data_IF_380875649123
#
_entry.id   IF_380875649123
#
_cell.length_a   1.000
_cell.length_b   1.000
_cell.length_c   1.000
_cell.angle_alpha   90.00
_cell.angle_beta   90.00
_cell.angle_gamma   90.00
#
_symmetry.space_group_name_H-M   'P 1'
#
loop_
_entity.id
_entity.type
_entity.pdbx_description
1 polymer ?
#
# COMPACT_ATOMS: atom_id res chain seq x y z
N UNK A 1 -13.54 -12.28 8.62
CA UNK A 1 -14.40 -10.74 8.05
C UNK A 1 -15.53 -11.24 7.33
N UNK A 2 -14.39 -11.62 5.89
CA UNK A 2 -15.32 -11.96 4.89
C UNK A 2 -16.06 -12.92 4.95
N UNK A 3 -16.14 -13.76 5.51
CA UNK A 3 -17.01 -14.80 5.78
C UNK A 3 -18.20 -14.68 6.71
N UNK A 4 -18.07 -13.67 7.50
CA UNK A 4 -19.32 -12.88 8.50
C UNK A 4 -20.01 -12.05 7.47
N UNK A 5 -19.27 -11.56 6.57
CA UNK A 5 -19.61 -10.21 5.47
C UNK A 5 -21.22 -10.97 5.15
N UNK A 6 -22.33 -10.47 4.85
CA UNK A 6 -23.56 -11.06 4.18
C UNK A 6 -23.70 -10.13 3.03
N UNK A 7 -22.02 -10.71 2.03
CA UNK A 7 -22.17 -10.22 0.78
C UNK A 7 -21.17 -11.01 0.13
N UNK A 8 -20.66 -11.38 -1.19
CA UNK A 8 -20.00 -11.60 -1.71
C UNK A 8 -18.39 -10.82 -1.69
N UNK A 9 -17.82 -11.80 -1.24
CA UNK A 9 -16.04 -11.29 -0.84
C UNK A 9 -14.80 -11.35 -1.70
N UNK A 10 -14.37 -11.14 -2.30
CA UNK A 10 -13.13 -11.54 -2.57
C UNK A 10 -11.97 -10.91 -1.36
N UNK A 11 -11.27 -12.45 -1.27
CA UNK A 11 -10.02 -12.33 -0.46
C UNK A 11 -8.29 -12.48 -1.04
N UNK A 12 -7.94 -11.66 -1.48
CA UNK A 12 -6.56 -11.68 -2.26
C UNK A 12 -5.32 -12.01 -1.22
N UNK A 13 -4.50 -12.58 -1.13
CA UNK A 13 -3.64 -13.03 -0.23
C UNK A 13 -2.29 -13.71 -1.34
N UNK A 14 -0.97 -13.52 -1.07
CA UNK A 14 -0.08 -14.08 -2.03
C UNK A 14 -0.11 -15.61 -1.88
N UNK A 15 1.19 -16.22 -2.97
CA UNK A 15 1.28 -17.59 -2.97
C UNK A 15 2.84 -17.71 -2.56
N UNK A 16 2.68 -18.47 -1.09
CA UNK A 16 4.33 -17.97 -0.24
C UNK A 16 3.89 -18.65 0.85
N UNK A 17 4.94 -18.88 1.86
CA UNK A 17 5.34 -18.74 3.42
C UNK A 17 4.73 -17.25 4.03
N UNK A 18 3.99 -17.54 5.09
CA UNK A 18 3.53 -16.60 5.77
C UNK A 18 4.91 -15.82 6.48
N UNK A 19 4.95 -14.80 6.08
CA UNK A 19 6.04 -13.37 6.77
C UNK A 19 6.47 -13.84 8.43
N UNK A 20 7.06 -13.24 9.07
CA UNK A 20 7.06 -13.24 10.64
C UNK A 20 6.24 -12.45 11.67
N UNK A 21 4.79 -12.54 10.86
CA UNK A 21 3.62 -11.92 11.39
C UNK A 21 3.10 -13.65 12.94
N UNK A 22 3.72 -12.96 13.77
CA UNK A 22 2.45 -13.47 15.00
C UNK A 22 1.20 -13.52 14.31
N UNK A 23 0.75 -15.29 14.61
CA UNK A 23 -0.50 -15.74 14.12
C UNK A 23 -1.47 -15.48 15.74
N UNK A 24 -2.29 -14.70 15.63
CA UNK A 24 -2.97 -14.40 16.51
C UNK A 24 -3.88 -15.63 17.39
N UNK A 25 -4.02 -16.14 18.52
CA UNK A 25 -4.63 -17.54 18.29
C UNK A 25 -6.36 -17.27 19.05
N UNK A 26 -7.13 -15.65 18.79
CA UNK A 26 -8.22 -15.45 18.69
C UNK A 26 -8.32 -14.50 17.24
N UNK A 27 -9.09 -14.74 16.36
CA UNK A 27 -9.76 -14.49 15.43
C UNK A 27 -10.59 -12.90 15.25
N UNK A 28 -9.81 -11.66 14.89
CA UNK A 28 -10.55 -10.65 15.13
C UNK A 28 -11.26 -9.92 14.36
N UNK A 29 -12.32 -9.63 13.88
CA UNK A 29 -13.34 -9.15 12.81
C UNK A 29 -12.62 -7.58 12.71
N UNK A 30 -12.48 -7.32 11.36
CA UNK A 30 -11.71 -5.76 10.99
C UNK A 30 -13.44 -5.31 10.39
N UNK A 31 -13.02 -3.76 10.99
CA UNK A 31 -14.04 -2.82 10.52
C UNK A 31 -13.88 -2.55 8.50
N UNK A 32 -14.76 -3.23 7.89
CA UNK A 32 -14.64 -3.03 6.59
C UNK A 32 -14.30 -1.83 6.06
N UNK A 33 -13.36 -2.03 5.20
CA UNK A 33 -13.03 -0.33 4.27
C UNK A 33 -12.48 0.22 5.48
N UNK A 34 -11.64 0.25 6.65
CA UNK A 34 -10.73 0.45 7.38
C UNK A 34 -9.39 0.37 7.28
N UNK A 35 -8.70 1.56 7.11
CA UNK A 35 -7.11 1.00 7.41
C UNK A 35 -6.17 0.75 8.45
N UNK A 36 -5.30 1.06 8.70
CA UNK A 36 -4.73 0.51 9.92
C UNK A 36 -3.31 1.32 9.96
N UNK A 37 -2.54 2.67 10.51
CA UNK A 37 -1.74 3.61 10.52
C UNK A 37 -0.88 2.67 11.21
N UNK A 38 0.68 1.90 10.84
CA UNK A 38 1.09 1.10 11.27
C UNK A 38 2.27 1.86 11.83
N UNK A 39 2.39 3.46 11.07
CA UNK A 39 3.31 4.41 11.93
C UNK A 39 3.45 5.64 11.41
N UNK A 40 2.97 6.79 12.28
CA UNK A 40 2.64 8.17 11.92
C UNK A 40 3.86 8.57 11.72
N UNK A 41 4.08 9.13 10.48
CA UNK A 41 4.87 10.68 10.19
C UNK A 41 4.80 11.61 10.00
N UNK A 42 5.05 12.36 9.09
CA UNK A 42 4.61 13.41 8.44
C UNK A 42 5.24 14.11 6.97
N UNK A 43 4.47 14.65 6.07
CA UNK A 43 4.82 15.18 4.50
C UNK A 43 4.72 14.35 3.75
N UNK A 44 5.06 12.83 4.29
CA UNK A 44 4.96 11.36 3.26
C UNK A 44 4.00 10.63 3.59
N UNK A 45 2.65 10.49 2.92
CA UNK A 45 2.24 8.71 3.09
C UNK A 45 2.52 7.37 2.48
N UNK A 46 2.93 6.50 2.78
CA UNK A 46 3.28 5.65 2.32
C UNK A 46 1.82 4.48 2.63
N UNK A 47 1.10 4.15 1.25
CA UNK A 47 -0.31 3.65 1.51
C UNK A 47 0.52 2.02 0.92
N UNK A 48 0.03 0.98 2.03
CA UNK A 48 0.29 -0.60 1.51
C UNK A 48 -0.64 -1.48 1.03
N UNK A 49 -1.24 -1.70 0.06
CA UNK A 49 -2.05 -2.57 -0.44
C UNK A 49 -1.50 -4.43 -0.09
N UNK A 50 -1.61 -5.07 0.79
CA UNK A 50 -1.09 -6.14 0.99
C UNK A 50 0.06 -6.51 1.54
N UNK A 51 1.17 -7.47 0.61
CA UNK A 51 2.31 -7.79 1.15
C UNK A 51 4.00 -7.08 0.93
N UNK A 52 3.48 -5.92 0.13
CA UNK A 52 4.84 -5.08 0.40
C UNK A 52 4.93 -4.69 1.61
N UNK A 53 3.87 -3.82 2.39
CA UNK A 53 4.17 -3.56 3.76
C UNK A 53 5.66 -3.59 4.51
N UNK A 54 5.88 -4.85 4.65
CA UNK A 54 6.99 -5.58 4.95
C UNK A 54 8.33 -4.00 3.86
N UNK A 55 8.33 -4.28 3.29
CA UNK A 55 9.79 -3.93 2.67
C UNK A 55 9.46 -2.03 2.48
N UNK A 56 8.20 -1.70 2.75
CA UNK A 56 8.26 -0.43 2.73
C UNK A 56 8.32 0.52 4.31
N UNK A 57 8.66 -0.72 5.35
CA UNK A 57 8.96 -0.30 6.80
C UNK A 57 10.26 0.42 6.76
N UNK A 58 11.21 0.03 6.10
CA UNK A 58 13.00 0.50 5.53
C UNK A 58 12.72 2.84 5.47
N UNK A 59 12.07 2.49 4.18
CA UNK A 59 11.22 3.41 3.57
C UNK A 59 10.42 4.61 4.69
N UNK A 60 9.67 3.68 5.18
CA UNK A 60 8.52 5.00 5.98
C UNK A 60 9.87 5.30 7.04
N UNK A 61 11.00 4.66 7.72
CA UNK A 61 11.75 5.12 8.58
C UNK A 61 12.86 6.09 8.78
N UNK A 62 13.57 5.66 7.42
CA UNK A 62 14.45 7.11 7.02
C UNK A 62 13.68 8.17 6.24
N UNK A 63 12.71 8.14 6.17
CA UNK A 63 11.99 9.27 5.36
C UNK A 63 11.21 10.47 6.20
N UNK A 64 10.85 9.37 7.59
CA UNK A 64 10.05 10.09 8.67
C UNK A 64 8.78 10.05 8.37
N UNK A 65 8.20 8.81 7.39
CA UNK A 65 6.95 8.82 6.65
C UNK A 65 5.57 8.31 7.73
N UNK A 66 4.66 8.45 7.16
CA UNK A 66 3.50 7.66 7.69
C UNK A 66 3.50 6.58 6.81
N UNK A 67 3.10 5.45 7.33
CA UNK A 67 3.37 3.99 7.16
C UNK A 67 1.55 3.62 7.15
N UNK A 68 0.39 2.94 6.55
CA UNK A 68 -0.40 2.45 6.04
C UNK A 68 -0.33 1.46 5.60
N UNK A 69 -1.01 0.28 6.70
CA UNK A 69 -1.50 -0.84 5.93
C UNK A 69 -3.50 -0.29 5.35
N UNK A 70 -3.68 -0.60 3.94
CA UNK A 70 -4.69 -0.24 4.13
C UNK A 70 -5.59 -1.29 3.96
N UNK A 71 -5.03 -2.62 3.90
CA UNK A 71 -6.05 -3.90 4.00
C UNK A 71 -7.44 -3.70 3.26
N UNK A 72 -8.12 -2.90 2.18
CA UNK A 72 -8.84 -2.77 1.48
C UNK A 72 -8.78 -1.87 0.55
N UNK A 73 -9.18 -2.95 -0.82
CA UNK A 73 -9.00 -2.05 -1.86
C UNK A 73 -10.29 -1.64 -2.36
N UNK A 74 -11.70 -2.28 -1.88
CA UNK A 74 -13.22 -1.75 -2.21
C UNK A 74 -13.89 -2.37 -1.08
N UNK A 75 -14.06 -1.72 0.20
CA UNK A 75 -14.50 0.30 -0.14
C UNK A 75 -12.90 0.51 0.44
N UNK A 76 -12.27 1.47 -0.11
CA UNK A 76 -11.25 2.17 0.13
C UNK A 76 -11.84 3.43 1.49
N UNK A 77 -10.69 3.17 2.60
CA UNK A 77 -11.00 4.06 3.35
C UNK A 77 -10.47 5.32 2.97
N UNK A 78 -12.05 6.09 2.73
CA UNK A 78 -11.87 7.42 2.19
C UNK A 78 -11.89 9.19 3.04
N UNK A 79 -12.08 8.46 4.10
CA UNK A 79 -12.15 9.31 5.45
C UNK A 79 -10.62 9.54 5.87
N UNK A 80 -9.69 8.26 5.85
CA UNK A 80 -8.22 8.25 5.95
C UNK A 80 -7.40 9.16 4.88
N UNK A 81 -8.05 8.96 3.51
CA UNK A 81 -7.58 9.40 2.41
C UNK A 81 -7.37 11.18 2.63
N UNK A 82 -8.98 11.22 3.05
CA UNK A 82 -9.08 12.74 3.10
C UNK A 82 -8.06 13.85 4.51
N UNK A 83 -8.02 12.94 5.36
CA UNK A 83 -7.41 13.55 6.30
C UNK A 83 -5.56 13.70 6.27
N UNK A 84 -5.11 12.40 5.38
CA UNK A 84 -3.88 12.65 4.85
C UNK A 84 -3.40 13.44 3.55
N UNK A 85 -4.27 13.78 2.91
CA UNK A 85 -4.46 14.88 1.74
C UNK A 85 -4.33 16.42 2.24
N UNK A 86 -5.15 16.45 3.46
CA UNK A 86 -4.44 17.76 4.48
C UNK A 86 -3.59 17.87 4.99
N UNK A 87 -2.93 16.88 5.63
CA UNK A 87 -1.58 16.84 6.30
C UNK A 87 -0.32 16.13 5.58
N UNK A 88 -0.35 15.84 4.55
CA UNK A 88 0.33 15.54 3.52
C UNK A 88 1.07 15.91 2.57
N UNK A 89 2.00 16.28 1.86
CA UNK A 89 2.39 16.43 0.53
C UNK A 89 2.71 15.71 -0.14
N UNK A 90 2.76 14.21 0.11
CA UNK A 90 3.32 13.65 -0.89
C UNK A 90 2.35 11.94 -0.30
N UNK A 91 1.49 11.48 -1.45
CA UNK A 91 0.76 10.02 -1.07
C UNK A 91 1.67 8.67 -1.77
N UNK A 92 2.22 7.96 -1.54
CA UNK A 92 2.79 7.14 -2.58
C UNK A 92 1.89 5.38 -2.04
N UNK A 93 1.63 5.07 -3.15
CA UNK A 93 0.53 4.05 -3.18
C UNK A 93 1.64 2.55 -3.50
N UNK A 94 1.64 1.76 -2.80
CA UNK A 94 2.74 0.26 -3.37
C UNK A 94 1.69 -0.89 -3.13
N UNK A 95 1.61 -1.29 -4.36
CA UNK A 95 1.11 -2.68 -4.65
C UNK A 95 1.70 -3.82 -4.74
N UNK A 96 1.67 -5.26 -4.35
CA UNK A 96 2.02 -6.32 -5.13
C UNK A 96 0.98 -6.40 -6.86
N UNK A 97 1.11 -5.60 -7.65
CA UNK A 97 0.12 -5.59 -8.73
C UNK A 97 0.23 -4.88 -9.78
N UNK A 98 -0.41 -4.69 -10.90
CA UNK A 98 -0.16 -3.99 -11.92
C UNK A 98 -0.42 -2.73 -11.44
N UNK A 99 0.52 -1.24 -12.06
CA UNK A 99 -0.15 0.17 -11.42
C UNK A 99 -0.95 0.33 -12.25
N UNK A 100 -1.13 -0.18 -13.50
CA UNK A 100 -2.50 0.41 -14.26
C UNK A 100 -3.82 -0.53 -14.01
N UNK A 101 -4.50 0.15 -13.63
CA UNK A 101 -6.23 -0.08 -13.13
C UNK A 101 -5.66 -0.98 -11.59
N UNK A 102 -4.92 -0.56 -10.98
CA UNK A 102 -4.53 -1.14 -9.59
C UNK A 102 -5.50 -0.42 -8.68
N UNK A 103 -5.10 -0.72 -7.18
CA UNK A 103 -5.53 -0.25 -6.14
C UNK A 103 -5.22 1.42 -6.21
N UNK A 104 -3.69 1.57 -6.62
CA UNK A 104 -3.36 3.52 -6.63
C UNK A 104 -4.14 3.89 -7.46
N UNK A 105 -4.89 3.41 -8.34
CA UNK A 105 -5.86 4.07 -9.39
C UNK A 105 -6.74 4.80 -8.84
N UNK A 106 -7.16 3.45 -7.69
CA UNK A 106 -8.42 3.90 -6.92
C UNK A 106 -8.00 5.16 -6.67
N UNK A 107 -6.83 5.44 -5.44
CA UNK A 107 -6.55 5.97 -4.82
C UNK A 107 -6.46 7.72 -5.63
N UNK A 108 -5.85 7.83 -6.62
CA UNK A 108 -5.73 8.55 -7.38
C UNK A 108 -6.76 9.26 -7.92
N UNK A 109 -7.92 8.19 -8.50
CA UNK A 109 -9.16 8.80 -9.06
C UNK A 109 -10.07 9.27 -7.65
N UNK A 110 -9.67 8.80 -6.84
CA UNK A 110 -10.38 9.51 -5.16
C UNK A 110 -10.18 10.81 -4.84
N UNK A 111 -8.51 11.10 -4.70
CA UNK A 111 -7.95 12.54 -4.83
C UNK A 111 -8.23 13.41 -5.80
N UNK A 112 -8.56 13.21 -6.92
CA UNK A 112 -8.10 13.87 -8.06
C UNK A 112 -10.13 14.84 -8.23
N UNK A 113 -11.14 13.59 -7.67
CA UNK A 113 -12.43 13.88 -7.08
C UNK A 113 -12.42 14.64 -6.30
N UNK A 114 -11.57 14.88 -5.48
CA UNK A 114 -11.84 15.56 -4.45
C UNK A 114 -10.97 16.70 -4.32
N UNK A 115 -10.35 17.20 -5.59
CA UNK A 115 -8.98 18.41 -5.76
C UNK A 115 -8.19 18.23 -4.97
N UNK A 116 -7.58 17.20 -4.78
CA UNK A 116 -6.51 17.27 -3.38
C UNK A 116 -5.31 17.90 -4.13
N UNK A 117 -4.85 19.00 -3.68
CA UNK A 117 -3.50 19.43 -4.13
C UNK A 117 -1.97 18.64 -3.29
N UNK A 118 -2.12 17.67 -3.73
CA UNK A 118 -0.65 16.57 -3.70
C UNK A 118 -0.21 15.88 -4.40
N UNK A 119 1.13 15.39 -4.71
CA UNK A 119 1.98 14.82 -5.11
C UNK A 119 1.61 13.30 -4.84
N UNK A 120 0.88 12.33 -6.08
CA UNK A 120 0.84 11.06 -6.27
C UNK A 120 2.08 10.32 -6.60
N UNK A 121 2.61 9.11 -5.94
CA UNK A 121 3.22 8.45 -6.77
C UNK A 121 2.56 6.78 -6.42
N UNK A 122 2.24 6.20 -7.33
CA UNK A 122 1.98 5.43 -7.27
C UNK A 122 3.49 3.60 -7.66
N UNK A 123 3.34 2.88 -7.22
CA UNK A 123 4.90 2.18 -7.25
C UNK A 123 3.43 0.67 -7.17
N UNK A 124 4.87 -0.19 -8.01
CA UNK A 124 4.06 -1.57 -8.42
C UNK A 124 4.28 -2.15 -10.00
N UNK A 125 3.75 -3.53 -9.72
CA UNK A 125 4.35 -4.11 -11.13
C UNK A 125 3.85 -3.58 -12.48
N UNK A 126 5.15 -3.04 -13.63
CA UNK A 126 4.77 -2.36 -14.30
C UNK A 126 4.39 -3.14 -15.50
N UNK A 127 3.32 -2.68 -16.63
CA UNK A 127 2.39 -3.79 -17.16
C UNK A 127 3.06 -3.97 -18.67
N UNK A 128 3.79 -5.00 -18.06
CA UNK A 128 4.86 -5.80 -19.31
C UNK A 128 4.90 -7.27 -18.18
N UNK A 129 5.35 -8.66 -18.59
CA UNK A 129 5.55 -9.40 -18.60
C UNK A 129 6.90 -9.77 -17.49
N UNK A 130 6.64 -10.06 -16.71
CA UNK A 130 8.20 -10.23 -15.49
C UNK A 130 8.54 -11.38 -15.94
N UNK A 131 9.79 -12.05 -16.07
CA UNK A 131 10.74 -12.72 -15.87
C UNK A 131 10.55 -14.09 -14.84
N UNK A 132 10.54 -15.05 -14.58
CA UNK A 132 10.46 -15.61 -13.49
C UNK A 132 11.29 -15.68 -12.55
N UNK A 133 10.93 -15.91 -11.41
CA UNK A 133 12.08 -15.85 -10.03
C UNK A 133 11.60 -15.71 -8.71
N UNK A 134 12.24 -16.20 -8.01
CA UNK A 134 11.66 -16.23 -6.67
C UNK A 134 10.89 -14.70 -6.36
N UNK A 135 9.97 -14.69 -5.69
CA UNK A 135 8.93 -13.62 -4.93
C UNK A 135 10.07 -12.32 -4.97
N UNK A 136 11.13 -12.46 -4.25
CA UNK A 136 12.01 -11.38 -3.38
C UNK A 136 12.97 -11.00 -4.76
N UNK A 137 13.59 -11.91 -5.51
CA UNK A 137 14.17 -11.91 -7.14
C UNK A 137 13.65 -10.81 -7.64
N UNK A 138 12.20 -11.23 -8.04
CA UNK A 138 11.30 -10.75 -8.69
C UNK A 138 10.94 -9.16 -8.28
N UNK A 139 10.44 -8.61 -6.83
CA UNK A 139 10.18 -7.49 -5.97
C UNK A 139 11.73 -6.62 -6.18
N UNK A 140 13.35 -6.99 -6.43
CA UNK A 140 13.91 -6.21 -6.21
C UNK A 140 14.30 -5.75 -7.60
N UNK A 141 14.07 -6.86 -8.45
CA UNK A 141 13.77 -6.53 -10.25
C UNK A 141 13.10 -5.00 -10.39
N UNK A 142 11.68 -5.22 -9.79
CA UNK A 142 10.62 -4.18 -10.19
C UNK A 142 11.00 -3.02 -9.43
N UNK A 143 12.40 -3.14 -8.56
CA UNK A 143 12.56 -1.95 -7.20
C UNK A 143 11.28 -1.68 -6.26
N UNK A 144 10.53 -3.02 -6.04
CA UNK A 144 9.81 -3.13 -4.93
C UNK A 144 10.14 -3.79 -3.63
N UNK A 145 11.50 -4.10 -3.75
CA UNK A 145 12.44 -4.85 -2.20
C UNK A 145 12.65 -2.93 -1.73
N UNK A 146 13.30 -3.54 -0.20
CA UNK A 146 13.33 -2.44 0.47
C UNK A 146 13.81 -1.15 -0.07
N UNK A 147 15.21 -0.84 -0.38
CA UNK A 147 16.14 -0.26 -1.14
C UNK A 147 15.30 0.60 -2.50
N UNK A 148 14.86 -0.28 -3.28
CA UNK A 148 13.96 0.06 -4.09
C UNK A 148 12.69 0.97 -3.78
N UNK A 149 12.23 0.43 -2.98
CA UNK A 149 10.88 1.28 -2.65
C UNK A 149 11.48 2.88 -2.17
N UNK A 150 12.79 2.78 -1.50
CA UNK A 150 13.35 4.16 -1.06
C UNK A 150 13.68 4.80 -2.18
N UNK A 151 14.61 4.41 -2.82
CA UNK A 151 15.51 5.04 -4.06
C UNK A 151 14.32 5.52 -4.91
N UNK A 152 13.19 4.89 -5.28
CA UNK A 152 12.00 5.40 -6.10
C UNK A 152 11.06 6.70 -5.34
N UNK A 153 11.23 6.69 -3.97
CA UNK A 153 11.04 7.86 -3.33
C UNK A 153 11.82 9.07 -3.50
N UNK A 154 12.91 8.95 -3.18
CA UNK A 154 13.72 10.29 -2.79
C UNK A 154 13.79 11.12 -3.62
N UNK A 155 14.02 10.63 -5.01
CA UNK A 155 14.01 11.70 -6.40
C UNK A 155 12.88 12.18 -6.24
N UNK A 156 11.22 11.45 -6.14
CA UNK A 156 10.20 12.25 -5.97
C UNK A 156 9.91 13.35 -5.25
N UNK A 157 10.16 13.43 -4.11
CA UNK A 157 10.53 14.30 -2.67
C UNK A 157 11.16 15.58 -3.35
N UNK A 158 12.28 15.08 -3.54
CA UNK A 158 13.97 16.33 -3.66
C UNK A 158 13.48 17.62 -4.54
#
# INVERSE_FOLDING_TARGET
TGYKANCPVAVRYPRGSAGTADIQSEMTLLEIGKANTIKQGAKIAILSFGTLLENAQLAASELGATLVNMRFIKPLDTSLLDELSQTHDVIVTLEDNAICGGAGSAVNEYLAAQKANLKVLNLGIPDEFIKHGTQAQMHDEMGLGEQGILNSIKPFIA
#
